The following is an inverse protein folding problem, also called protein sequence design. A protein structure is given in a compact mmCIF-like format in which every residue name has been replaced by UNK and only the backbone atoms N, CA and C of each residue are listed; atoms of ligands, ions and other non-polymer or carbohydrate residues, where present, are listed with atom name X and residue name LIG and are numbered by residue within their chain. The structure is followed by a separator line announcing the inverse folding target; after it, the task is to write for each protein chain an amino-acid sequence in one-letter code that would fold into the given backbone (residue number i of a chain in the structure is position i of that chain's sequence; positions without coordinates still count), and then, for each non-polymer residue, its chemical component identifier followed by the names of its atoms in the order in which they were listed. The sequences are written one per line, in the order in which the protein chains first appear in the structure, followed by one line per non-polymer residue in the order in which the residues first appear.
data_IF_369325686302
#
_entry.id   IF_369325686302
#
_cell.length_a   1.000
_cell.length_b   1.000
_cell.length_c   1.000
_cell.angle_alpha   90.00
_cell.angle_beta   90.00
_cell.angle_gamma   90.00
#
_symmetry.space_group_name_H-M   'P 1'
#
loop_
_entity.id
_entity.type
_entity.pdbx_description
1 polymer ?
#
# COMPACT_ATOMS: atom_id res chain seq x y z
N UNK A 1 -11.61 -11.48 -7.08
CA UNK A 1 -10.62 -11.50 -6.41
C UNK A 1 -9.68 -10.74 -5.37
N UNK A 2 -10.33 -9.26 -5.56
CA UNK A 2 -9.53 -8.01 -4.36
C UNK A 2 -9.75 -8.48 -3.51
N UNK A 3 -11.02 -8.46 -2.94
CA UNK A 3 -11.61 -8.17 -1.33
C UNK A 3 -10.76 -9.09 -0.29
N UNK A 4 -10.50 -10.22 -0.85
CA UNK A 4 -10.08 -11.93 -0.02
C UNK A 4 -8.60 -11.46 0.01
N UNK A 5 -7.87 -10.79 -0.77
CA UNK A 5 -6.36 -10.65 -0.37
C UNK A 5 -6.62 -9.60 0.24
N UNK A 6 -6.94 -8.11 0.09
CA UNK A 6 -6.88 -7.04 1.13
C UNK A 6 -7.62 -7.47 2.53
N UNK A 7 -8.20 -8.54 2.63
CA UNK A 7 -8.77 -9.10 4.06
C UNK A 7 -7.54 -9.92 4.52
N UNK A 8 -7.24 -10.67 3.83
CA UNK A 8 -6.22 -11.63 4.45
C UNK A 8 -4.88 -10.57 5.23
N UNK A 9 -4.34 -9.49 4.34
CA UNK A 9 -3.41 -9.14 4.11
C UNK A 9 -3.78 -7.87 5.43
N UNK A 10 -5.00 -7.84 5.95
CA UNK A 10 -5.07 -6.99 7.06
C UNK A 10 -5.64 -7.93 8.48
N UNK A 11 -5.64 -9.20 8.06
CA UNK A 11 -6.09 -9.95 9.27
C UNK A 11 -4.51 -10.87 9.73
N UNK A 12 -3.55 -10.40 8.66
CA UNK A 12 -2.10 -10.89 9.14
C UNK A 12 -1.12 -9.70 9.37
N UNK A 13 -1.81 -8.69 9.35
CA UNK A 13 -1.05 -7.57 9.91
C UNK A 13 -1.69 -7.38 11.38
N UNK A 14 -2.96 -7.59 11.84
CA UNK A 14 -3.52 -7.92 13.23
C UNK A 14 -2.69 -8.91 13.69
N UNK A 15 -2.02 -10.31 12.93
CA UNK A 15 -1.91 -10.89 14.02
C UNK A 15 0.32 -10.73 14.13
N UNK A 16 0.80 -9.85 13.30
CA UNK A 16 2.14 -9.03 13.32
C UNK A 16 1.93 -8.08 14.63
N UNK A 17 0.54 -7.35 14.71
CA UNK A 17 0.32 -6.42 15.76
C UNK A 17 0.46 -7.10 16.66
N UNK A 18 -0.37 -8.26 16.97
CA UNK A 18 -0.61 -9.16 18.56
C UNK A 18 0.74 -9.76 18.47
N UNK A 19 1.72 -10.21 17.93
CA UNK A 19 2.98 -10.78 18.42
C UNK A 19 3.86 -9.85 18.76
N UNK A 20 4.26 -9.05 17.84
CA UNK A 20 5.13 -8.34 17.62
C UNK A 20 5.08 -6.46 18.87
N UNK A 21 3.88 -6.11 18.30
CA UNK A 21 3.53 -4.95 19.34
C UNK A 21 3.57 -3.78 18.27
N UNK A 22 4.02 -3.68 17.58
CA UNK A 22 4.51 -2.95 15.96
C UNK A 22 3.11 -2.98 14.84
N UNK A 23 3.73 -1.51 14.03
CA UNK A 23 2.73 -1.64 13.05
C UNK A 23 3.04 -2.06 11.50
N UNK A 24 2.68 -3.31 11.25
CA UNK A 24 2.96 -3.93 9.94
C UNK A 24 3.56 -3.10 8.75
N UNK A 25 2.18 -1.99 8.52
CA UNK A 25 2.86 -1.33 6.89
C UNK A 25 3.98 -0.32 7.37
N UNK A 26 4.20 0.00 8.99
CA UNK A 26 5.40 1.05 9.47
C UNK A 26 7.00 0.10 9.35
N UNK A 27 6.72 -0.90 9.26
CA UNK A 27 8.19 -1.90 9.27
C UNK A 27 7.95 -2.05 7.84
N UNK A 28 7.00 -2.44 7.15
CA UNK A 28 7.21 -2.75 5.89
C UNK A 28 7.83 -1.47 4.96
N UNK A 29 7.25 -0.49 5.44
CA UNK A 29 7.95 1.18 4.43
C UNK A 29 8.83 1.02 5.04
N UNK A 30 9.82 0.98 6.58
CA UNK A 30 11.05 0.80 7.23
C UNK A 30 12.39 0.04 6.12
N UNK A 31 12.01 -1.20 6.56
CA UNK A 31 12.54 -1.66 5.62
C UNK A 31 12.77 -1.96 4.17
N UNK A 32 11.83 -1.47 3.25
CA UNK A 32 11.81 -1.28 2.13
C UNK A 32 12.54 0.21 1.78
N UNK A 33 12.38 1.14 2.94
CA UNK A 33 13.23 2.32 2.84
C UNK A 33 14.71 2.07 2.88
N UNK A 34 14.94 1.44 3.89
CA UNK A 34 16.61 0.63 4.12
C UNK A 34 17.08 0.57 2.93
N UNK A 35 16.24 -0.11 1.69
CA UNK A 35 17.12 -1.06 0.46
C UNK A 35 16.57 -0.04 -0.49
N UNK A 36 16.62 1.17 -0.36
CA UNK A 36 15.86 2.58 -1.38
C UNK A 36 14.64 1.89 -2.46
N UNK A 37 13.94 1.27 -1.85
CA UNK A 37 12.75 0.70 -2.82
C UNK A 37 11.57 1.87 -2.36
N UNK A 38 11.78 2.97 -1.88
CA UNK A 38 10.71 3.78 -0.92
C UNK A 38 10.73 5.29 -1.51
N UNK A 39 9.63 5.47 -1.99
CA UNK A 39 9.64 7.29 -2.12
C UNK A 39 8.65 7.71 -1.68
N UNK A 40 8.25 9.29 -1.00
CA UNK A 40 7.64 9.41 -0.54
C UNK A 40 7.36 11.15 -1.16
N UNK A 41 5.61 10.99 -1.07
CA UNK A 41 5.35 12.55 -1.55
C UNK A 41 4.38 13.15 -0.88
N UNK A 42 4.35 13.59 0.26
CA UNK A 42 3.96 14.34 1.49
C UNK A 42 3.27 13.32 2.40
N UNK A 43 1.97 13.16 2.18
CA UNK A 43 1.71 12.11 3.38
C UNK A 43 1.23 10.69 2.92
N UNK A 44 1.87 10.59 1.62
CA UNK A 44 2.01 8.96 1.11
C UNK A 44 3.25 8.86 0.67
N UNK A 45 3.35 7.33 0.26
CA UNK A 45 4.48 6.63 0.05
C UNK A 45 4.15 5.51 -0.67
N UNK A 46 5.14 5.78 -1.75
CA UNK A 46 5.43 4.19 -2.85
C UNK A 46 6.67 3.45 -2.49
N UNK A 47 5.99 2.15 -2.38
CA UNK A 47 7.15 0.98 -2.08
C UNK A 47 6.89 -0.01 -3.24
N UNK A 48 8.13 -0.29 -3.66
CA UNK A 48 8.04 -1.40 -4.90
C UNK A 48 8.33 -3.01 -3.61
N UNK A 49 7.57 -3.26 -3.86
CA UNK A 49 7.53 -4.69 -2.70
C UNK A 49 8.58 -5.67 -3.48
N UNK A 50 9.50 -5.68 -2.26
CA UNK A 50 10.40 -7.13 -2.44
C UNK A 50 9.65 -8.52 -3.18
N UNK A 51 8.45 -8.95 -2.26
CA UNK A 51 7.83 -10.31 -2.56
C UNK A 51 6.62 -9.67 -4.05
N UNK A 52 6.83 -8.56 -4.50
CA UNK A 52 5.76 -8.45 -6.05
C UNK A 52 5.54 -9.83 -6.47
N UNK A 53 4.26 -9.94 -7.02
CA UNK A 53 3.76 -10.99 -7.87
C UNK A 53 4.05 -10.52 -9.92
N UNK A 54 4.15 -9.37 -9.84
CA UNK A 54 4.30 -9.21 -11.51
C UNK A 54 5.67 -8.11 -11.54
N UNK A 55 6.17 -8.14 -12.94
CA UNK A 55 6.95 -6.94 -13.03
C UNK A 55 6.56 -5.42 -12.53
N UNK A 56 7.36 -4.97 -12.14
CA UNK A 56 7.04 -3.23 -11.48
C UNK A 56 6.11 -2.94 -10.89
N UNK A 57 5.92 -4.10 -10.12
CA UNK A 57 4.56 -3.63 -8.97
C UNK A 57 5.03 -2.45 -8.39
N UNK A 58 3.94 -1.75 -7.74
CA UNK A 58 4.30 -0.42 -6.74
C UNK A 58 3.13 -0.93 -5.83
N UNK A 59 3.08 -0.27 -5.21
CA UNK A 59 2.35 -0.47 -3.71
C UNK A 59 2.16 0.96 -3.18
N UNK A 60 1.01 1.45 -2.64
CA UNK A 60 0.81 3.07 -2.76
C UNK A 60 0.02 3.05 -1.01
N UNK A 61 0.85 3.58 0.01
CA UNK A 61 0.38 3.67 1.26
C UNK A 61 0.01 5.01 1.69
N UNK A 62 -0.89 5.63 1.96
CA UNK A 62 -1.19 6.78 3.17
C UNK A 62 -2.15 6.20 4.35
N UNK A 63 -2.03 7.26 5.43
CA UNK A 63 -2.83 6.97 6.52
C UNK A 63 -4.28 7.18 5.88
N UNK A 64 -4.93 8.17 5.54
CA UNK A 64 -6.24 8.20 4.68
C UNK A 64 -6.18 8.18 3.44
N UNK A 65 -7.01 8.47 2.41
CA UNK A 65 -7.96 8.66 1.05
C UNK A 65 -7.02 10.14 1.03
N UNK A 66 -6.78 10.79 0.21
CA UNK A 66 -6.23 12.18 0.06
C UNK A 66 -5.32 12.37 -1.34
N UNK A 67 -4.93 13.67 -1.45
CA UNK A 67 -4.40 14.09 -2.72
C UNK A 67 -3.52 13.77 -3.06
N UNK A 68 -2.02 13.70 -1.68
CA UNK A 68 -0.71 12.67 -1.70
C UNK A 68 -0.69 11.80 -2.42
N UNK A 69 -2.08 10.57 -2.03
CA UNK A 69 -2.31 9.59 -2.33
C UNK A 69 -2.52 9.77 -3.82
N UNK A 70 -3.61 10.36 -4.38
CA UNK A 70 -4.29 10.48 -5.84
C UNK A 70 -2.90 10.85 -6.45
N UNK A 71 -1.82 11.73 -6.31
CA UNK A 71 -0.99 12.72 -7.08
C UNK A 71 -0.07 11.46 -7.09
N UNK A 72 0.41 10.47 -6.10
CA UNK A 72 1.19 9.85 -6.12
C UNK A 72 0.85 8.76 -7.29
N UNK A 73 -0.36 7.96 -6.98
CA UNK A 73 -0.88 7.34 -8.25
C UNK A 73 -0.76 7.95 -9.86
N UNK A 74 -0.86 8.96 -10.12
CA UNK A 74 -1.02 9.65 -11.35
C UNK A 74 0.07 9.89 -11.71
N UNK A 75 1.53 9.84 -10.95
CA UNK A 75 2.94 10.02 -11.32
C UNK A 75 3.41 8.43 -11.42
N UNK A 76 3.10 7.77 -10.65
CA UNK A 76 3.33 6.39 -11.14
C UNK A 76 2.81 5.68 -12.55
N UNK A 77 1.45 5.91 -12.86
CA UNK A 77 0.74 5.36 -13.74
C UNK A 77 1.65 6.48 -15.17
N UNK A 78 1.88 7.11 -14.87
CA UNK A 78 2.78 8.53 -16.13
C UNK A 78 4.07 7.85 -16.13
N UNK A 79 4.69 7.63 -15.17
CA UNK A 79 5.85 6.75 -15.07
C UNK A 79 6.17 5.42 -16.15
N UNK A 80 4.96 4.39 -15.58
CA UNK A 80 5.07 3.79 -16.25
C UNK A 80 4.66 3.15 -17.70
N UNK A 81 3.45 4.53 -18.16
CA UNK A 81 3.56 4.45 -19.79
C UNK A 81 4.75 5.15 -20.51
N UNK A 82 5.38 6.63 -19.61
CA UNK A 82 6.44 7.15 -20.58
C UNK A 82 7.97 6.70 -20.36
N UNK A 83 8.15 5.87 -19.58
CA UNK A 83 9.44 5.30 -19.06
C UNK A 83 9.61 4.19 -19.63
N UNK A 84 8.72 3.20 -18.77
CA UNK A 84 8.46 1.51 -19.16
C UNK A 84 7.57 1.31 -20.39
N UNK A 85 6.97 2.05 -21.30
CA UNK A 85 5.60 1.57 -22.14
C UNK A 85 5.31 0.45 -22.08
N UNK A 86 4.70 0.34 -20.60
CA UNK A 86 4.00 -0.54 -20.14
C UNK A 86 2.42 0.28 -20.41
N UNK A 87 1.69 0.13 -21.02
CA UNK A 87 -0.25 1.17 -21.42
C UNK A 87 -1.02 0.41 -20.29
N UNK A 88 -0.96 -1.18 -20.28
CA UNK A 88 -2.39 -2.04 -19.32
C UNK A 88 -1.53 -2.14 -17.86
N UNK A 89 -2.36 -2.16 -16.92
CA UNK A 89 -2.30 -1.92 -15.41
C UNK A 89 -3.50 -2.46 -14.87
N UNK A 90 -3.25 -3.21 -13.97
CA UNK A 90 -4.34 -3.81 -12.61
C UNK A 90 -4.02 -2.80 -11.54
N UNK A 91 -5.21 -2.07 -11.08
CA UNK A 91 -5.05 -1.40 -9.74
C UNK A 91 -6.11 -1.92 -8.93
N UNK A 92 -5.95 -1.83 -7.42
CA UNK A 92 -6.92 -2.51 -6.58
C UNK A 92 -6.21 -1.17 -5.94
N UNK A 93 -7.57 -1.24 -4.70
CA UNK A 93 -7.59 -0.22 -3.52
C UNK A 93 -8.53 -0.97 -2.60
N UNK A 94 -7.48 -0.63 -1.48
CA UNK A 94 -8.11 -0.70 -0.36
C UNK A 94 -7.79 0.20 1.17
N UNK A 95 -9.12 0.72 1.58
CA UNK A 95 -9.18 1.69 2.56
C UNK A 95 -9.43 1.51 3.45
N UNK A 96 -9.12 2.60 4.85
CA UNK A 96 -9.57 2.32 6.19
C UNK A 96 -11.00 2.36 6.20
N UNK A 97 -11.15 1.39 7.64
CA UNK A 97 -12.57 0.98 8.12
C UNK A 97 -13.10 2.60 8.13
N UNK A 98 -14.34 2.59 7.69
CA UNK A 98 -15.23 3.47 7.45
C UNK A 98 -16.09 3.87 9.37
N UNK A 99 -16.24 2.40 10.15
CA UNK A 99 -16.93 2.78 11.41
C UNK A 99 -15.80 2.87 12.11
N UNK A 100 -15.95 3.67 13.57
CA UNK A 100 -15.08 4.07 14.47
C UNK A 100 -15.71 2.63 15.37
N UNK A 101 -14.80 1.82 16.39
CA UNK A 101 -15.53 0.94 17.53
C UNK A 101 -14.30 -0.51 17.43
N UNK A 102 -15.10 -1.03 18.49
CA UNK A 102 -14.05 -2.33 18.54
C UNK A 102 -13.76 -3.10 16.96
N UNK A 103 -14.84 -3.17 16.19
CA UNK A 103 -14.32 -3.49 14.84
C UNK A 103 -13.67 -2.95 13.86
N UNK A 104 -13.82 -1.78 14.17
CA UNK A 104 -12.81 -0.79 13.54
C UNK A 104 -11.35 -0.44 13.91
N UNK A 105 -11.97 -0.79 14.97
CA UNK A 105 -10.15 -1.04 15.32
C UNK A 105 -9.08 -2.35 15.51
N UNK A 106 -9.57 -3.69 15.22
CA UNK A 106 -9.09 -4.54 14.33
C UNK A 106 -8.36 -4.34 13.24
N UNK A 107 -7.04 -4.24 13.17
CA UNK A 107 -5.90 -3.50 12.28
C UNK A 107 -6.23 -2.30 11.10
N UNK A 108 -6.10 -1.30 11.93
CA UNK A 108 -6.02 0.09 11.03
C UNK A 108 -5.18 -0.27 9.62
N UNK A 109 -5.69 -0.73 8.79
CA UNK A 109 -5.23 -0.75 7.53
C UNK A 109 -5.03 0.56 6.67
N UNK A 110 -4.23 1.16 6.18
CA UNK A 110 -3.55 2.43 5.58
C UNK A 110 -4.84 2.64 4.52
N UNK A 111 -4.75 3.73 4.00
CA UNK A 111 -5.29 3.66 2.24
C UNK A 111 -3.92 2.75 1.44
N UNK A 112 -4.62 2.19 0.93
CA UNK A 112 -3.50 1.26 -0.08
C UNK A 112 -3.90 1.33 -1.52
N UNK A 113 -3.27 1.59 -2.30
CA UNK A 113 -3.41 1.05 -3.88
C UNK A 113 -1.74 0.54 -4.64
N UNK A 114 -2.74 -0.95 -5.02
CA UNK A 114 -1.06 -1.59 -5.66
C UNK A 114 -1.99 -1.35 -7.04
N UNK A 115 -0.74 -1.01 -7.66
CA UNK A 115 -0.54 -1.13 -9.46
C UNK A 115 0.43 -2.17 -10.10
N UNK A 116 -0.04 -2.98 -10.90
CA UNK A 116 0.63 -4.24 -11.68
C UNK A 116 0.27 -4.41 -13.04
#
# INVERSE_FOLDING_TARGET
HYYGFTEQQRSAAQTYHDQVGENYFTDLVEIHEALGLVTHYHDAVAVVPITGKTDLEVLLLSHTPGNSLYKLLYYTITTFHQKFYQPCHSISMAWPPVVSGPRGAQAQIPAIIRVA
#
